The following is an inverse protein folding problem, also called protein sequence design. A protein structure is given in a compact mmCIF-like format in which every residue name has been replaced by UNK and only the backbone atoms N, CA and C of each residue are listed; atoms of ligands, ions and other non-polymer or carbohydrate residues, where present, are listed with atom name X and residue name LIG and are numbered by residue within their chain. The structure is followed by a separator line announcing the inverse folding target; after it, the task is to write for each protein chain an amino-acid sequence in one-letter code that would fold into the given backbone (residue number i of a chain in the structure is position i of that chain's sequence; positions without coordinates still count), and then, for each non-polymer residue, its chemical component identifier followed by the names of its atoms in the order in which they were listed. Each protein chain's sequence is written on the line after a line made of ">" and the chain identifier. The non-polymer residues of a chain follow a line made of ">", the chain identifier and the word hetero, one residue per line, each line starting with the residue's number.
data_IF_906627047639
#
_entry.id   IF_906627047639
#
_cell.length_a   1.000
_cell.length_b   1.000
_cell.length_c   1.000
_cell.angle_alpha   90.00
_cell.angle_beta   90.00
_cell.angle_gamma   90.00
#
_symmetry.space_group_name_H-M   'P 1'
#
loop_
_entity.id
_entity.type
_entity.pdbx_description
1 polymer ?
#
# COMPACT_ATOMS: atom_id res chain seq x y z
N UNK A 1 15.92 32.49 21.42
CA UNK A 1 17.15 31.47 21.63
C UNK A 1 17.57 31.58 23.08
N UNK A 2 17.34 30.69 23.69
CA UNK A 2 18.19 30.05 25.38
C UNK A 2 17.42 29.21 26.13
N UNK A 3 16.83 28.16 25.37
CA UNK A 3 16.07 26.76 26.00
C UNK A 3 17.49 26.00 25.73
N UNK A 4 18.66 25.87 26.03
CA UNK A 4 19.42 24.58 25.36
C UNK A 4 18.87 23.39 25.76
N UNK A 5 19.13 22.62 24.82
CA UNK A 5 18.67 21.13 24.72
C UNK A 5 19.51 20.67 25.70
N UNK A 6 18.83 20.41 27.20
CA UNK A 6 19.94 19.96 27.73
C UNK A 6 20.97 18.69 27.70
N UNK A 7 21.50 18.97 27.44
CA UNK A 7 22.46 17.23 27.65
C UNK A 7 21.99 15.92 27.82
N UNK A 8 21.79 15.01 27.03
CA UNK A 8 21.85 13.85 27.78
C UNK A 8 21.91 13.65 29.31
N UNK A 9 23.16 13.96 29.64
CA UNK A 9 24.25 13.45 31.10
C UNK A 9 22.67 14.81 32.17
N UNK A 10 22.42 15.30 31.61
CA UNK A 10 21.26 16.58 32.71
C UNK A 10 19.97 15.74 32.83
N UNK A 11 19.43 14.94 31.55
CA UNK A 11 17.92 14.08 31.24
C UNK A 11 17.82 13.59 33.15
N UNK A 12 16.91 13.52 33.73
CA UNK A 12 16.36 12.73 34.86
C UNK A 12 16.38 11.04 34.53
N UNK A 13 16.71 10.62 35.27
CA UNK A 13 16.88 8.59 35.03
C UNK A 13 15.68 7.85 35.11
N UNK A 14 14.32 8.93 35.65
CA UNK A 14 13.28 8.50 35.20
C UNK A 14 12.51 9.27 34.03
N UNK A 15 13.02 9.98 33.46
CA UNK A 15 12.79 10.23 31.94
C UNK A 15 13.21 9.39 30.86
N UNK A 16 14.52 8.99 31.40
CA UNK A 16 15.23 8.07 30.44
C UNK A 16 14.98 6.70 30.77
N UNK A 17 14.52 5.84 31.58
CA UNK A 17 13.55 5.24 31.81
C UNK A 17 12.33 4.99 30.84
N UNK A 18 11.71 6.11 31.17
CA UNK A 18 10.50 5.93 30.03
C UNK A 18 10.53 6.09 28.86
N UNK A 19 11.24 6.97 28.55
CA UNK A 19 11.73 6.87 26.95
C UNK A 19 12.14 5.56 26.55
N UNK A 20 13.17 4.75 26.93
CA UNK A 20 13.63 3.43 27.13
C UNK A 20 12.54 2.34 26.75
N UNK A 21 11.43 2.84 27.74
CA UNK A 21 10.34 1.71 27.99
C UNK A 21 9.49 1.73 26.33
N UNK A 22 9.41 3.19 26.16
CA UNK A 22 8.66 3.71 25.43
C UNK A 22 9.09 3.09 23.22
N UNK A 23 10.55 3.29 23.77
CA UNK A 23 11.48 2.49 22.53
C UNK A 23 11.08 0.96 22.43
N UNK A 24 11.24 0.69 23.25
CA UNK A 24 10.92 -0.94 23.61
C UNK A 24 9.89 -1.45 22.88
N UNK A 25 9.13 -0.71 23.99
CA UNK A 25 7.14 -0.75 23.07
C UNK A 25 7.29 -0.74 21.63
N UNK A 26 7.45 0.22 20.94
CA UNK A 26 7.35 0.76 19.46
C UNK A 26 8.34 -0.31 18.77
N UNK A 27 9.57 -0.66 19.44
CA UNK A 27 10.35 -1.03 17.71
C UNK A 27 10.11 -2.64 18.64
N UNK A 28 9.44 -3.52 19.18
CA UNK A 28 9.05 -4.49 19.59
C UNK A 28 7.92 -5.07 19.49
N UNK A 29 6.92 -3.78 18.68
CA UNK A 29 5.42 -3.83 18.19
C UNK A 29 5.32 -5.32 16.91
N UNK A 30 5.90 -4.44 15.78
CA UNK A 30 6.12 -4.81 14.74
C UNK A 30 6.59 -6.55 14.53
N UNK A 31 7.76 -6.33 15.13
CA UNK A 31 7.98 -7.79 15.16
C UNK A 31 7.73 -9.03 15.98
N UNK A 32 6.83 -8.48 16.64
CA UNK A 32 5.94 -9.29 17.54
C UNK A 32 4.49 -9.71 16.88
N UNK A 33 4.00 -8.65 16.30
CA UNK A 33 3.01 -9.08 15.19
C UNK A 33 3.10 -10.00 13.73
N UNK A 34 4.73 -9.72 13.51
CA UNK A 34 4.88 -10.22 12.47
C UNK A 34 4.72 -11.66 13.08
N UNK A 35 5.40 -11.86 14.39
CA UNK A 35 5.70 -13.55 14.45
C UNK A 35 4.32 -14.31 14.67
N UNK A 36 3.61 -13.96 15.09
CA UNK A 36 2.14 -13.94 15.67
C UNK A 36 0.87 -14.08 14.39
N UNK A 37 1.60 -13.97 13.06
CA UNK A 37 0.69 -13.25 11.67
C UNK A 37 0.73 -14.71 10.80
N UNK A 38 0.02 -15.43 10.67
CA UNK A 38 0.26 -16.27 9.69
C UNK A 38 1.42 -16.57 8.44
N UNK A 39 2.43 -17.53 8.57
CA UNK A 39 3.61 -17.14 7.68
C UNK A 39 3.46 -17.32 6.13
N UNK A 40 3.80 -16.12 5.82
CA UNK A 40 4.05 -15.64 4.08
C UNK A 40 4.39 -17.41 3.31
N UNK A 41 3.55 -17.27 2.13
CA UNK A 41 3.59 -18.23 1.39
C UNK A 41 5.16 -18.56 0.47
N UNK A 42 5.74 -19.43 -0.05
CA UNK A 42 7.02 -19.86 -0.83
C UNK A 42 7.22 -18.75 -1.70
N UNK A 43 5.95 -18.18 -2.39
CA UNK A 43 5.91 -17.80 -3.75
C UNK A 43 5.94 -15.70 -3.03
N UNK A 44 5.32 -15.63 -1.96
CA UNK A 44 5.64 -14.12 -1.66
C UNK A 44 6.95 -13.69 -1.01
N UNK A 45 7.63 -14.83 0.16
CA UNK A 45 9.15 -14.96 0.29
C UNK A 45 10.04 -14.75 -1.06
N UNK A 46 9.58 -15.38 -1.76
CA UNK A 46 10.72 -15.38 -3.34
C UNK A 46 10.77 -14.68 -4.15
N UNK A 47 9.63 -13.42 -4.38
CA UNK A 47 9.14 -12.42 -4.33
C UNK A 47 9.89 -11.27 -4.14
N UNK A 48 9.55 -10.88 -2.51
CA UNK A 48 10.41 -10.44 -1.14
C UNK A 48 11.97 -10.67 -1.35
N UNK A 49 12.63 -11.76 -1.83
CA UNK A 49 13.97 -12.06 -2.04
C UNK A 49 14.53 -11.38 -2.92
N UNK A 50 13.98 -11.58 -4.41
CA UNK A 50 14.35 -11.18 -5.40
C UNK A 50 14.29 -9.57 -5.48
N UNK A 51 12.79 -9.03 -4.76
CA UNK A 51 13.00 -7.24 -4.87
C UNK A 51 14.24 -6.87 -4.27
N UNK A 52 14.50 -7.81 -2.68
CA UNK A 52 15.68 -7.17 -2.18
C UNK A 52 17.07 -7.42 -3.04
N UNK A 53 17.21 -8.13 -3.76
CA UNK A 53 18.39 -8.43 -4.14
C UNK A 53 18.64 -8.00 -5.66
N UNK A 54 17.76 -6.79 -6.09
CA UNK A 54 17.63 -5.78 -7.30
C UNK A 54 18.25 -4.31 -6.84
N UNK A 55 19.06 -4.35 -7.75
CA UNK A 55 19.91 -3.31 -7.78
C UNK A 55 19.10 -1.70 -8.34
N UNK A 56 17.84 -1.63 -7.35
CA UNK A 56 17.19 -0.42 -7.97
C UNK A 56 17.56 0.98 -8.21
N UNK A 57 18.58 1.12 -7.59
CA UNK A 57 19.01 2.35 -7.74
C UNK A 57 19.82 2.73 -9.58
N UNK A 58 20.84 1.45 -9.24
CA UNK A 58 21.64 0.57 -10.86
C UNK A 58 20.26 0.77 -11.72
N UNK A 59 18.85 0.37 -11.76
CA UNK A 59 17.82 0.72 -12.59
C UNK A 59 18.01 1.98 -13.20
N UNK A 60 17.55 3.19 -12.04
CA UNK A 60 17.83 3.78 -12.75
C UNK A 60 18.51 5.06 -13.39
N UNK A 61 19.76 4.75 -12.89
CA UNK A 61 20.95 5.14 -13.18
C UNK A 61 21.15 4.84 -14.58
N UNK A 62 20.53 3.46 -15.01
CA UNK A 62 20.94 3.12 -16.53
C UNK A 62 19.41 3.39 -17.15
N UNK A 63 18.43 3.99 -16.85
CA UNK A 63 17.19 4.78 -17.24
C UNK A 63 16.12 3.33 -17.39
N UNK A 64 16.29 2.26 -16.58
CA UNK A 64 15.49 1.24 -17.51
C UNK A 64 14.44 1.16 -16.38
N UNK A 65 14.35 2.27 -15.01
CA UNK A 65 13.09 2.82 -14.42
C UNK A 65 12.91 3.99 -14.69
N UNK A 66 11.74 4.42 -14.85
CA UNK A 66 11.16 5.96 -14.84
C UNK A 66 11.38 6.33 -13.61
N UNK A 67 11.31 6.21 -12.48
CA UNK A 67 11.29 6.21 -11.29
C UNK A 67 12.49 5.86 -10.45
N UNK A 68 12.79 6.50 -9.15
CA UNK A 68 13.58 6.17 -8.21
C UNK A 68 13.14 4.90 -7.60
N UNK A 69 12.52 4.36 -7.65
CA UNK A 69 11.99 2.79 -6.95
C UNK A 69 13.27 2.49 -5.76
N UNK A 70 12.96 1.65 -4.61
CA UNK A 70 13.66 1.22 -3.42
C UNK A 70 12.79 -0.20 -2.78
N UNK A 71 13.50 -0.83 -2.78
CA UNK A 71 12.94 -2.10 -2.39
C UNK A 71 12.04 -2.30 -0.68
N UNK A 72 12.55 -1.25 -0.31
CA UNK A 72 11.23 -0.96 0.85
C UNK A 72 9.98 -0.51 0.17
N UNK A 73 9.33 -0.14 -0.69
CA UNK A 73 8.40 -0.45 -1.35
C UNK A 73 7.49 -1.39 -1.08
N UNK A 74 8.06 -2.41 -0.96
CA UNK A 74 6.74 -3.69 -0.84
C UNK A 74 6.34 -3.72 0.43
N UNK A 75 4.88 -3.62 0.46
CA UNK A 75 4.27 -3.95 1.04
C UNK A 75 4.03 -4.94 2.53
N UNK A 76 4.94 -5.83 2.18
CA UNK A 76 5.65 -6.93 2.95
C UNK A 76 3.92 -7.82 3.97
N UNK A 77 4.71 -8.70 5.10
CA UNK A 77 3.82 -9.37 5.26
C UNK A 77 2.82 -8.86 5.90
N UNK A 78 2.86 -8.43 6.83
CA UNK A 78 1.83 -8.11 7.26
C UNK A 78 0.49 -7.44 6.67
N UNK A 79 0.55 -6.71 5.64
CA UNK A 79 -0.22 -5.82 5.14
C UNK A 79 -0.89 -7.12 3.83
N UNK A 80 0.46 -7.50 3.55
CA UNK A 80 -0.09 -8.99 2.57
C UNK A 80 -1.23 -10.15 3.39
N UNK A 81 -0.89 -10.25 4.48
CA UNK A 81 -2.12 -11.05 5.25
C UNK A 81 -3.27 -10.47 5.33
N UNK A 82 -3.47 -8.61 6.06
CA UNK A 82 -4.42 -8.14 5.78
C UNK A 82 -4.80 -8.49 4.50
N UNK A 83 -4.48 -7.75 3.52
CA UNK A 83 -4.90 -8.00 2.45
C UNK A 83 -5.72 -8.81 2.34
N UNK A 84 -5.12 -10.58 2.15
CA UNK A 84 -5.85 -11.87 1.63
C UNK A 84 -7.12 -12.17 3.14
N UNK A 85 -7.02 -11.98 4.16
CA UNK A 85 -8.29 -11.69 4.93
C UNK A 85 -9.32 -10.33 4.53
N UNK A 86 -9.04 -9.50 3.89
CA UNK A 86 -10.25 -8.88 3.13
C UNK A 86 -10.59 -9.54 2.45
N UNK A 87 -9.86 -10.21 1.04
CA UNK A 87 -10.45 -10.58 0.30
C UNK A 87 -11.19 -12.05 0.27
N UNK A 88 -11.03 -12.29 1.68
CA UNK A 88 -11.70 -13.38 2.30
C UNK A 88 -13.29 -12.96 2.93
N UNK A 89 -13.01 -11.83 3.39
CA UNK A 89 -13.88 -11.27 4.30
C UNK A 89 -15.07 -10.35 3.40
N UNK A 90 -14.73 -9.62 2.34
CA UNK A 90 -15.59 -9.77 1.15
C UNK A 90 -15.64 -10.47 -0.03
N UNK A 91 -15.26 -11.48 0.09
CA UNK A 91 -15.33 -12.81 -0.64
C UNK A 91 -15.62 -12.18 -2.35
N UNK A 92 -14.26 -11.38 -2.70
CA UNK A 92 -14.06 -10.62 -3.71
C UNK A 92 -13.82 -11.53 -4.81
N UNK A 93 -14.05 -10.82 -5.74
CA UNK A 93 -13.21 -12.16 -7.17
C UNK A 93 -12.69 -11.06 -8.51
N UNK A 94 -13.25 -9.90 -8.45
CA UNK A 94 -12.73 -9.07 -8.84
C UNK A 94 -11.68 -8.11 -7.92
N UNK A 95 -10.59 -7.79 -8.16
CA UNK A 95 -9.52 -6.94 -7.29
C UNK A 95 -8.92 -5.79 -9.02
N UNK A 96 -8.81 -4.60 -8.30
CA UNK A 96 -8.72 -3.19 -8.96
C UNK A 96 -7.41 -2.91 -8.08
N UNK A 97 -6.10 -2.93 -8.69
CA UNK A 97 -5.10 -2.38 -7.89
C UNK A 97 -4.31 -1.28 -8.51
N UNK A 98 -3.97 -0.18 -7.55
CA UNK A 98 -3.13 1.47 -8.43
C UNK A 98 -2.00 1.68 -7.83
N UNK A 99 -1.26 1.33 -8.68
CA UNK A 99 0.31 1.22 -7.58
C UNK A 99 0.94 -0.81 -7.35
N UNK A 100 1.05 -1.12 -8.68
CA UNK A 100 1.73 -2.83 -8.70
C UNK A 100 3.02 -2.75 -7.88
N UNK A 101 4.11 -1.83 -8.28
CA UNK A 101 5.84 -2.19 -8.32
C UNK A 101 5.86 -3.78 -8.52
N UNK A 102 6.65 -4.42 -7.55
CA UNK A 102 6.99 -5.88 -7.57
C UNK A 102 5.70 -6.90 -7.48
N UNK A 103 4.48 -6.82 -7.51
CA UNK A 103 3.62 -7.14 -7.05
C UNK A 103 3.48 -8.37 -6.00
N UNK A 104 3.68 -7.53 -4.54
CA UNK A 104 3.62 -8.36 -3.52
C UNK A 104 2.14 -8.32 -2.92
N UNK A 105 1.55 -7.38 -3.31
CA UNK A 105 0.48 -7.30 -2.72
C UNK A 105 -0.82 -7.99 -3.34
N UNK A 106 -0.40 -7.64 -4.91
CA UNK A 106 -0.93 -8.77 -6.06
C UNK A 106 -1.11 -9.70 -5.82
N UNK A 107 -0.06 -10.26 -5.36
CA UNK A 107 0.00 -12.05 -5.50
C UNK A 107 -0.17 -12.80 -4.19
N UNK A 108 -0.28 -11.53 -3.13
CA UNK A 108 -1.12 -12.03 -1.86
C UNK A 108 -2.92 -12.25 -1.90
N UNK A 109 -2.93 -11.40 -2.61
CA UNK A 109 -4.57 -11.22 -2.91
C UNK A 109 -4.82 -11.91 -3.81
N UNK A 110 -4.22 -12.31 -4.90
CA UNK A 110 -4.23 -13.78 -5.89
C UNK A 110 -4.35 -14.83 -5.13
N UNK A 111 -3.80 -15.06 -3.82
CA UNK A 111 -3.60 -16.72 -3.59
C UNK A 111 -4.95 -16.43 -2.58
N UNK A 112 -5.56 -15.56 -2.42
CA UNK A 112 -6.56 -15.66 -1.48
C UNK A 112 -8.01 -15.37 -2.69
N UNK A 113 -7.79 -15.03 -3.80
CA UNK A 113 -8.61 -15.11 -4.98
C UNK A 113 -9.41 -16.62 -5.26
N UNK A 114 -10.45 -16.95 -4.78
CA UNK A 114 -11.52 -18.12 -5.81
C UNK A 114 -10.59 -18.66 -7.32
N UNK A 115 -10.69 -19.81 -7.87
CA UNK A 115 -10.27 -19.65 -8.74
C UNK A 115 -10.91 -19.08 -10.16
N UNK A 116 -12.04 -18.74 -9.90
CA UNK A 116 -12.68 -17.83 -11.17
C UNK A 116 -12.19 -16.55 -11.18
N UNK A 117 -11.37 -16.04 -9.85
CA UNK A 117 -11.35 -14.26 -9.43
C UNK A 117 -10.24 -14.08 -9.85
N UNK A 118 -10.38 -12.82 -10.28
CA UNK A 118 -8.70 -11.93 -11.28
C UNK A 118 -8.76 -10.49 -10.20
N UNK A 119 -7.20 -9.94 -10.73
CA UNK A 119 -6.85 -8.72 -10.56
C UNK A 119 -6.46 -8.16 -11.29
N UNK A 120 -6.71 -6.75 -11.75
CA UNK A 120 -6.34 -5.69 -12.73
C UNK A 120 -5.49 -4.82 -11.63
N UNK A 121 -3.96 -4.77 -12.43
CA UNK A 121 -3.36 -4.29 -11.18
C UNK A 121 -2.54 -3.07 -12.17
N UNK A 122 -3.00 -2.17 -11.73
CA UNK A 122 -2.12 -0.24 -12.89
C UNK A 122 -0.79 -0.37 -12.52
N UNK A 123 0.51 -0.23 -13.26
CA UNK A 123 1.95 0.27 -12.88
C UNK A 123 2.38 0.89 -13.77
N UNK A 124 2.68 2.25 -13.36
CA UNK A 124 3.37 2.95 -14.53
C UNK A 124 5.01 2.88 -15.11
N UNK A 125 5.63 1.94 -13.79
CA UNK A 125 7.01 1.96 -14.71
C UNK A 125 7.03 0.46 -14.97
N UNK A 126 7.63 0.77 -16.68
CA UNK A 126 7.16 -0.75 -17.51
C UNK A 126 8.47 -1.80 -16.70
N UNK A 127 9.50 -1.34 -16.03
CA UNK A 127 10.63 -2.36 -15.84
C UNK A 127 10.18 -3.26 -14.45
N UNK A 128 9.21 -2.31 -13.67
CA UNK A 128 8.36 -3.20 -12.38
C UNK A 128 7.55 -3.64 -13.02
N UNK A 129 6.50 -3.74 -13.63
CA UNK A 129 5.96 -4.24 -14.33
C UNK A 129 6.10 -5.79 -15.08
N UNK A 130 7.19 -5.66 -15.49
CA UNK A 130 7.81 -6.90 -16.37
C UNK A 130 8.34 -7.55 -14.84
N UNK A 131 9.15 -6.78 -13.97
CA UNK A 131 9.99 -7.44 -12.77
C UNK A 131 8.66 -8.37 -12.32
N UNK A 132 7.03 -7.80 -11.96
CA UNK A 132 6.29 -8.53 -11.50
C UNK A 132 5.65 -9.79 -12.19
N UNK A 133 5.61 -9.59 -13.58
CA UNK A 133 5.66 -10.96 -14.28
C UNK A 133 6.27 -11.61 -14.39
N UNK A 134 7.98 -11.73 -14.05
CA UNK A 134 8.32 -12.73 -13.80
C UNK A 134 8.71 -13.21 -12.18
N UNK A 135 8.38 -12.42 -11.46
CA UNK A 135 7.37 -13.24 -10.35
C UNK A 135 6.36 -14.41 -10.04
N UNK A 136 5.42 -13.48 -11.18
CA UNK A 136 4.15 -14.67 -10.85
C UNK A 136 4.47 -15.78 -12.31
N UNK A 137 5.06 -15.73 -13.32
CA UNK A 137 5.35 -16.80 -13.68
C UNK A 137 5.72 -18.06 -13.38
N UNK A 138 6.35 -17.74 -12.45
CA UNK A 138 6.62 -19.26 -11.46
C UNK A 138 5.73 -19.47 -10.79
N UNK A 139 4.34 -19.26 -10.22
CA UNK A 139 3.16 -19.04 -9.33
C UNK A 139 2.34 -19.85 -10.17
N UNK A 140 1.55 -20.34 -8.90
CA UNK A 140 0.21 -20.74 -9.50
C UNK A 140 -0.98 -19.87 -9.75
N UNK A 141 -0.32 -18.51 -9.04
CA UNK A 141 -1.64 -17.33 -9.32
C UNK A 141 -1.10 -16.33 -10.38
N UNK A 142 -0.26 -16.70 -11.69
CA UNK A 142 -0.29 -16.10 -12.99
C UNK A 142 -1.57 -15.45 -13.58
N UNK A 143 -2.25 -16.41 -13.78
CA UNK A 143 -3.29 -16.31 -14.30
C UNK A 143 -4.42 -15.85 -14.05
N UNK A 144 -4.40 -14.61 -12.76
CA UNK A 144 -5.45 -14.26 -11.94
C UNK A 144 -5.12 -12.70 -12.05
N UNK A 145 -3.42 -12.44 -12.32
CA UNK A 145 -2.93 -11.38 -12.51
C UNK A 145 -2.40 -10.63 -13.59
N UNK A 146 -3.84 -9.23 -14.67
CA UNK A 146 -3.31 -8.45 -15.30
C UNK A 146 -2.69 -7.43 -15.05
N UNK A 147 -1.65 -7.10 -15.80
CA UNK A 147 -1.04 -5.53 -15.30
C UNK A 147 -1.43 -4.66 -16.54
N UNK A 148 -1.81 -3.69 -16.30
CA UNK A 148 -1.66 -2.35 -17.28
C UNK A 148 -0.71 -1.79 -16.89
N UNK A 149 0.23 -1.39 -17.46
CA UNK A 149 1.62 -0.04 -18.08
C UNK A 149 0.52 0.52 -18.60
N UNK A 150 0.93 1.87 -17.53
CA UNK A 150 1.35 2.97 -17.89
C UNK A 150 0.50 3.68 -16.59
N UNK A 151 0.54 5.42 -16.90
CA UNK A 151 -0.60 6.52 -15.83
C UNK A 151 -1.97 5.12 -15.76
N UNK A 152 -1.72 5.39 -14.12
CA UNK A 152 -3.49 4.62 -13.95
C UNK A 152 -4.52 5.48 -14.47
N UNK A 153 -4.70 6.85 -14.30
CA UNK A 153 -5.66 6.85 -15.23
C UNK A 153 -6.18 7.37 -16.50
N UNK A 154 -5.30 6.79 -17.46
CA UNK A 154 -6.05 5.67 -18.84
C UNK A 154 -6.34 4.56 -18.54
N UNK A 155 -5.51 3.72 -18.11
CA UNK A 155 -6.69 2.51 -16.99
C UNK A 155 -7.94 2.22 -16.61
N UNK A 156 -8.05 3.10 -15.41
CA UNK A 156 -9.31 3.65 -15.18
C UNK A 156 -9.93 3.91 -15.87
N UNK A 157 -9.73 4.86 -17.14
CA UNK A 157 -10.59 5.34 -17.71
C UNK A 157 -11.44 4.25 -18.59
N UNK A 158 -10.14 3.88 -19.34
CA UNK A 158 -11.02 2.46 -20.05
C UNK A 158 -12.06 1.24 -19.58
N UNK A 159 -11.13 0.97 -18.01
CA UNK A 159 -11.77 0.04 -17.49
C UNK A 159 -13.30 0.18 -17.28
N UNK A 160 -13.73 1.84 -17.05
CA UNK A 160 -14.86 2.50 -16.78
C UNK A 160 -15.75 2.36 -17.87
N UNK A 161 -15.35 3.13 -18.91
CA UNK A 161 -15.98 2.67 -20.62
C UNK A 161 -16.34 1.38 -20.78
N UNK A 162 -15.36 0.31 -20.78
CA UNK A 162 -15.82 -1.06 -20.44
C UNK A 162 -17.04 -1.70 -19.61
N UNK A 163 -17.31 -0.75 -18.71
CA UNK A 163 -18.40 -1.06 -17.58
C UNK A 163 -17.85 -2.00 -16.33
N UNK A 164 -16.55 -2.01 -15.99
CA UNK A 164 -16.11 -3.41 -15.12
C UNK A 164 -16.44 -2.22 -14.06
N UNK A 165 -16.70 -3.63 -12.81
CA UNK A 165 -16.73 -3.58 -11.62
C UNK A 165 -16.01 -4.50 -10.49
N UNK A 166 -15.20 -3.48 -9.51
CA UNK A 166 -14.52 -4.44 -8.79
C UNK A 166 -14.70 -4.62 -7.19
N UNK A 167 -15.26 -5.72 -6.65
CA UNK A 167 -15.31 -5.64 -4.89
C UNK A 167 -14.82 -4.73 -4.09
N UNK A 168 -13.00 -5.05 -4.41
CA UNK A 168 -12.17 -4.55 -3.67
C UNK A 168 -11.15 -4.12 -4.65
N UNK A 169 -11.01 -2.74 -4.01
CA UNK A 169 -10.23 -1.72 -4.82
C UNK A 169 -8.75 -1.33 -3.59
N UNK A 170 -7.58 -1.62 -4.17
CA UNK A 170 -6.04 -1.16 -3.32
C UNK A 170 -5.95 -0.34 -3.93
N UNK A 171 -5.43 0.69 -3.23
CA UNK A 171 -4.62 1.85 -3.42
C UNK A 171 -3.46 2.33 -3.09
N UNK A 172 -2.00 1.91 -3.60
CA UNK A 172 -0.76 2.26 -3.45
C UNK A 172 -0.02 2.83 -4.02
N UNK A 173 -0.10 3.88 -4.32
CA UNK A 173 0.83 4.62 -5.84
C UNK A 173 1.09 6.26 -5.29
N UNK A 174 1.20 7.20 -6.42
CA UNK A 174 1.54 8.27 -6.20
C UNK A 174 0.45 8.86 -5.44
N UNK A 175 1.21 9.83 -4.03
CA UNK A 175 0.46 10.26 -3.09
C UNK A 175 -0.18 11.77 -3.67
N UNK A 176 0.08 12.14 -4.36
CA UNK A 176 -0.50 13.17 -5.27
C UNK A 176 -1.84 13.25 -5.93
N UNK A 177 -1.76 11.41 -6.04
CA UNK A 177 -3.05 11.24 -7.12
C UNK A 177 -4.26 10.38 -6.52
N UNK A 178 -3.86 10.37 -4.65
CA UNK A 178 -4.99 9.75 -4.21
C UNK A 178 -6.50 9.89 -3.97
N UNK A 179 -6.26 11.61 -4.31
CA UNK A 179 -7.71 12.16 -4.49
C UNK A 179 -8.20 11.94 -5.68
N UNK A 180 -7.61 12.04 -6.92
CA UNK A 180 -7.88 11.93 -8.02
C UNK A 180 -8.99 10.23 -8.28
N UNK A 181 -7.67 9.12 -7.75
CA UNK A 181 -7.60 7.73 -7.80
C UNK A 181 -9.13 7.27 -7.16
N UNK A 182 -9.49 8.21 -6.18
CA UNK A 182 -11.11 7.81 -5.51
C UNK A 182 -11.88 8.34 -5.80
N UNK A 183 -11.85 9.47 -6.06
CA UNK A 183 -12.57 10.61 -6.76
C UNK A 183 -13.27 9.56 -8.06
N UNK A 184 -12.71 9.04 -8.94
CA UNK A 184 -12.45 8.68 -10.23
C UNK A 184 -13.18 7.40 -10.18
N UNK A 185 -13.17 7.06 -9.22
CA UNK A 185 -13.27 5.22 -8.54
C UNK A 185 -14.81 5.50 -8.26
N UNK A 186 -15.05 6.38 -7.23
CA UNK A 186 -16.54 6.65 -7.04
C UNK A 186 -17.46 7.16 -8.06
N UNK A 187 -17.16 8.23 -8.45
CA UNK A 187 -17.75 8.85 -9.75
C UNK A 187 -17.92 8.15 -10.79
N UNK A 188 -17.15 7.54 -11.18
CA UNK A 188 -17.55 6.37 -12.46
C UNK A 188 -17.78 5.03 -12.35
N UNK A 189 -17.89 4.57 -10.65
CA UNK A 189 -18.96 3.09 -10.12
C UNK A 189 -18.20 1.70 -10.10
N UNK A 190 -16.81 2.06 -10.79
CA UNK A 190 -15.97 0.97 -10.50
C UNK A 190 -16.24 0.40 -9.09
N UNK A 191 -16.29 0.49 -8.27
CA UNK A 191 -16.61 -0.37 -6.77
C UNK A 191 -18.27 -1.08 -7.23
N UNK A 192 -17.75 -2.23 -6.72
CA UNK A 192 -19.63 -2.81 -6.69
C UNK A 192 -20.58 -2.65 -5.37
N UNK A 193 -21.67 -2.48 -5.61
CA UNK A 193 -22.10 -2.09 -4.28
C UNK A 193 -21.97 -3.16 -2.99
N UNK A 194 -21.19 -2.44 -1.70
CA UNK A 194 -20.56 -3.25 -1.09
C UNK A 194 -19.63 -3.48 -0.73
N UNK A 195 -18.61 -3.01 -1.69
CA UNK A 195 -17.76 -3.12 -2.08
C UNK A 195 -16.32 -2.18 -1.03
N UNK A 196 -15.19 -2.52 -1.12
CA UNK A 196 -14.20 -2.09 0.06
C UNK A 196 -13.17 -1.36 -1.22
N UNK A 197 -12.73 -0.08 -0.10
CA UNK A 197 -11.61 1.25 -1.07
C UNK A 197 -11.04 0.65 0.10
N UNK A 198 -9.42 0.59 -0.36
CA UNK A 198 -7.98 0.06 0.41
C UNK A 198 -7.24 1.00 0.24
N UNK A 199 -6.79 1.72 1.51
CA UNK A 199 -5.60 2.95 0.68
C UNK A 199 -4.48 2.91 1.89
N UNK A 200 -3.48 2.26 1.09
CA UNK A 200 -1.95 2.26 2.04
C UNK A 200 -1.50 4.02 2.39
N UNK A 201 -0.78 3.97 3.17
CA UNK A 201 0.48 4.83 3.88
C UNK A 201 -0.15 6.16 4.14
N UNK A 202 -1.53 6.04 5.01
CA UNK A 202 -2.59 7.41 5.01
C UNK A 202 -1.90 7.88 6.53
N UNK A 203 -1.42 7.32 7.47
CA UNK A 203 0.04 7.65 8.48
C UNK A 203 0.56 8.21 8.21
N UNK A 204 1.67 8.17 6.56
CA UNK A 204 2.58 8.58 6.05
C UNK A 204 3.81 8.75 7.25
N UNK A 205 4.20 8.07 7.83
CA UNK A 205 5.44 7.88 9.43
C UNK A 205 5.17 9.03 10.00
N UNK A 206 3.75 9.16 9.51
CA UNK A 206 3.55 10.31 11.25
C UNK A 206 3.29 11.78 10.93
N UNK A 207 3.88 12.24 9.09
CA UNK A 207 3.84 13.18 8.77
C UNK A 207 2.76 13.88 8.94
N UNK A 208 1.48 13.81 8.64
CA UNK A 208 0.16 14.38 8.90
C UNK A 208 -0.20 14.78 9.91
N UNK A 209 0.49 14.39 11.29
CA UNK A 209 0.05 14.92 12.36
C UNK A 209 0.83 15.46 13.64
N UNK A 210 2.23 14.71 13.04
CA UNK A 210 3.42 15.87 13.63
C UNK A 210 3.92 16.80 13.52
N UNK A 211 3.49 16.62 11.57
CA UNK A 211 3.81 18.10 11.28
C UNK A 211 5.46 18.68 11.46
N UNK A 212 6.28 17.75 11.57
CA UNK A 212 7.64 17.79 11.68
C UNK A 212 8.00 17.57 10.56
N UNK A 213 8.99 18.25 9.53
CA UNK A 213 9.50 18.13 8.50
C UNK A 213 8.87 17.28 7.42
N UNK A 214 7.17 17.73 7.38
CA UNK A 214 6.07 17.28 6.14
C UNK A 214 6.61 17.59 5.02
N UNK A 215 6.87 16.51 3.90
CA UNK A 215 7.37 16.39 2.91
C UNK A 215 6.28 16.61 1.85
N UNK A 216 6.57 16.56 0.31
CA UNK A 216 5.28 16.72 -0.47
C UNK A 216 4.28 15.37 -0.26
N UNK A 217 4.95 14.34 0.04
CA UNK A 217 3.79 12.99 0.28
C UNK A 217 3.08 12.81 1.14
N UNK A 218 3.70 13.57 2.36
CA UNK A 218 2.65 13.75 3.98
C UNK A 218 1.90 14.94 3.48
N UNK A 219 2.03 16.04 2.85
CA UNK A 219 1.05 16.93 2.92
C UNK A 219 0.18 16.68 1.84
N UNK A 220 0.42 15.92 0.84
CA UNK A 220 -1.16 15.02 -0.35
C UNK A 220 -1.87 14.01 0.37
N UNK A 221 -0.92 13.19 1.81
CA UNK A 221 -1.94 12.60 2.34
C UNK A 221 -2.25 13.18 3.61
N UNK A 222 -1.98 14.25 4.00
CA UNK A 222 -2.74 15.25 5.01
C UNK A 222 -3.95 15.53 4.55
N UNK A 223 -3.92 16.40 3.01
CA UNK A 223 -4.78 16.76 2.05
C UNK A 223 -5.93 15.29 1.64
N UNK A 224 -5.75 14.27 1.50
CA UNK A 224 -6.09 13.18 1.22
C UNK A 224 -7.01 12.50 2.78
N UNK A 225 -6.57 12.78 3.76
CA UNK A 225 -7.46 12.64 4.95
C UNK A 225 -8.42 13.37 5.24
N UNK A 226 -8.02 14.64 5.13
CA UNK A 226 -9.12 15.87 4.99
C UNK A 226 -10.14 15.62 4.16
N UNK A 227 -9.77 15.05 2.72
CA UNK A 227 -10.82 15.23 1.93
C UNK A 227 -11.72 13.97 1.84
N UNK A 228 -11.24 12.96 2.39
CA UNK A 228 -11.91 11.67 3.02
C UNK A 228 -12.96 11.78 4.23
N UNK A 229 -12.42 12.28 5.19
CA UNK A 229 -13.29 13.18 6.23
C UNK A 229 -14.24 13.71 5.92
N UNK A 230 -14.38 14.57 5.02
CA UNK A 230 -15.33 15.76 4.63
C UNK A 230 -16.26 14.79 3.90
N UNK A 231 -15.80 13.79 3.06
CA UNK A 231 -16.67 13.37 1.73
C UNK A 231 -18.04 12.64 2.06
N UNK A 232 -19.47 13.18 2.10
CA UNK A 232 -20.16 12.46 2.40
C UNK A 232 -20.97 11.01 1.54
N UNK A 233 -19.95 10.87 0.59
CA UNK A 233 -20.62 9.62 -0.22
C UNK A 233 -19.92 8.65 0.59
N UNK A 234 -19.54 8.38 1.42
CA UNK A 234 -18.35 7.74 2.11
C UNK A 234 -18.05 7.45 3.64
N UNK A 235 -18.08 6.45 4.26
CA UNK A 235 -18.17 6.23 5.37
C UNK A 235 -16.41 5.50 5.66
N UNK A 236 -15.65 5.74 6.36
CA UNK A 236 -14.27 5.64 6.72
C UNK A 236 -13.88 5.30 8.08
N UNK A 237 -12.58 3.57 7.89
CA UNK A 237 -12.14 3.81 9.41
C UNK A 237 -10.27 3.65 8.87
N UNK A 238 -9.81 4.62 9.72
CA UNK A 238 -7.85 4.42 9.62
C UNK A 238 -7.74 3.93 10.44
N UNK A 239 -6.32 2.66 10.11
CA UNK A 239 -6.40 1.41 10.88
C UNK A 239 -4.74 1.73 11.00
N UNK A 240 -4.32 1.81 12.13
CA UNK A 240 -2.89 1.64 12.47
C UNK A 240 -1.65 0.26 12.20
N UNK A 241 -2.12 -0.21 11.02
CA UNK A 241 -1.49 -1.19 10.32
C UNK A 241 -0.22 -0.74 9.37
N UNK A 242 1.30 -1.07 9.78
CA UNK A 242 2.71 -0.40 9.15
C UNK A 242 1.98 1.37 9.12
N UNK A 243 2.41 1.77 7.85
CA UNK A 243 2.39 3.06 7.87
C UNK A 243 0.92 3.49 7.40
N UNK A 244 -0.23 2.71 8.17
CA UNK A 244 -1.54 3.36 8.66
C UNK A 244 -2.31 2.76 7.01
N UNK A 245 -3.65 2.09 7.20
CA UNK A 245 -4.24 1.47 6.24
C UNK A 245 -5.80 2.53 6.74
N UNK A 246 -6.29 3.41 5.35
CA UNK A 246 -7.61 3.65 5.57
C UNK A 246 -8.72 2.43 4.44
N UNK A 247 -9.73 2.35 5.17
CA UNK A 247 -11.20 1.01 4.78
C UNK A 247 -11.99 2.53 4.03
N UNK A 248 -12.58 2.26 3.26
CA UNK A 248 -13.63 3.24 2.97
C UNK A 248 -14.86 2.31 2.01
N UNK A 249 -15.92 2.60 2.38
CA UNK A 249 -17.13 1.93 2.03
C UNK A 249 -18.08 3.38 1.43
N UNK A 250 -18.75 2.92 -0.15
CA UNK A 250 -19.50 3.60 -0.57
C UNK A 250 -20.98 3.71 0.20
N UNK A 251 -21.51 4.67 0.96
CA UNK A 251 -23.14 5.08 1.14
C UNK A 251 -23.82 4.35 0.40
#
# INVERSE_FOLDING_TARGET
>A
LGEQAKSIADLDASFLETLSESLVLAQGMNPYIGSITTEESGDLQNLVQRTQTEDWQKRFQDGDTTLGLEQEMVSGHIEGQFLKMLVHATQAKAILEIGLFTGYSALAMAEALPADGEIVACEIDPYAADFARHCFEATAHNSKIAIEVGPAKDSLLTLANQGRQFELIFIDADKAGYIAYLDFVISNGLLTKGGLIVIDNTLMQGEPYTRNNIGANGEAIEKFNQFVAADRRVEQVVLPIRDGITLIRIL
#
